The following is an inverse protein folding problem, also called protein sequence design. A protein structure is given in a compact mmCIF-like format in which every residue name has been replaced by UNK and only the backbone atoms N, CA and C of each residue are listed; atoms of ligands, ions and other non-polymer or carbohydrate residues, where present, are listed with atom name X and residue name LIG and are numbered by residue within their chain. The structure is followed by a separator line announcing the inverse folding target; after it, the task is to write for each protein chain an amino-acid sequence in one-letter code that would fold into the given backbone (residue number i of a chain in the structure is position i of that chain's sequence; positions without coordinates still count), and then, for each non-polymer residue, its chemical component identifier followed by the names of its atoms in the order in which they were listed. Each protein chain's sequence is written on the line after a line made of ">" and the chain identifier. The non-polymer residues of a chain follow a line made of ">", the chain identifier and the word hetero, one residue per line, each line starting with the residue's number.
data_IF_270824145465
#
_entry.id   IF_270824145465
#
_cell.length_a   1.000
_cell.length_b   1.000
_cell.length_c   1.000
_cell.angle_alpha   90.00
_cell.angle_beta   90.00
_cell.angle_gamma   90.00
#
_symmetry.space_group_name_H-M   'P 1'
#
loop_
_entity.id
_entity.type
_entity.pdbx_description
1 polymer ?
#
# COMPACT_ATOMS: atom_id res chain seq x y z
N UNK A 1 9.67 18.63 -4.78
CA UNK A 1 10.08 18.77 -3.36
C UNK A 1 11.36 20.52 -3.15
N UNK A 2 11.17 20.66 -2.43
CA UNK A 2 11.56 22.27 -1.72
C UNK A 2 12.83 21.62 -0.93
N UNK A 3 14.14 22.19 -0.66
CA UNK A 3 14.71 22.36 0.47
C UNK A 3 14.33 22.34 1.56
N UNK A 4 13.50 22.87 2.04
CA UNK A 4 12.90 22.98 3.46
C UNK A 4 11.91 21.70 3.70
N UNK A 5 11.37 21.33 2.67
CA UNK A 5 10.65 20.07 2.45
C UNK A 5 11.60 18.74 2.57
N UNK A 6 12.29 18.59 2.19
CA UNK A 6 13.75 17.63 2.04
C UNK A 6 14.12 17.62 3.77
N UNK A 7 14.72 18.75 4.07
CA UNK A 7 14.72 18.71 5.05
C UNK A 7 13.94 18.47 6.60
N UNK A 8 12.66 18.97 6.08
CA UNK A 8 11.39 18.55 7.09
C UNK A 8 11.26 16.96 7.07
N UNK A 9 11.29 16.04 6.39
CA UNK A 9 11.02 14.61 5.90
C UNK A 9 12.56 13.88 6.75
N UNK A 10 13.68 14.69 6.75
CA UNK A 10 14.74 13.53 6.97
C UNK A 10 15.73 14.46 7.41
N UNK A 11 15.58 15.67 7.22
CA UNK A 11 16.62 16.22 8.04
C UNK A 11 16.82 16.11 10.08
N UNK A 12 17.25 17.11 10.42
CA UNK A 12 17.57 17.13 11.75
C UNK A 12 16.58 18.78 12.32
N UNK A 13 15.97 18.74 13.03
CA UNK A 13 15.51 20.22 13.83
C UNK A 13 16.22 21.37 14.19
N UNK A 14 17.64 21.51 13.83
CA UNK A 14 18.40 22.59 13.80
C UNK A 14 18.03 22.80 12.15
N UNK A 15 18.33 22.34 11.14
CA UNK A 15 18.12 22.32 9.33
C UNK A 15 17.43 22.73 9.07
N UNK A 16 16.10 22.46 9.66
CA UNK A 16 14.34 22.72 9.36
C UNK A 16 14.74 24.50 9.83
N UNK A 17 14.85 24.46 11.32
CA UNK A 17 15.04 25.48 12.06
C UNK A 17 15.49 27.01 11.17
N UNK A 18 16.79 26.69 10.24
CA UNK A 18 17.74 27.25 9.18
C UNK A 18 16.96 27.79 8.36
N UNK A 19 16.17 26.83 7.69
CA UNK A 19 15.66 26.94 6.38
C UNK A 19 14.45 27.71 6.31
N UNK A 20 13.54 27.19 7.69
CA UNK A 20 12.36 27.81 7.46
C UNK A 20 12.62 29.47 7.70
N UNK A 21 13.61 30.10 8.79
CA UNK A 21 13.91 31.13 8.96
C UNK A 21 14.34 31.97 7.65
N UNK A 22 15.03 30.77 6.11
CA UNK A 22 15.02 31.74 4.97
C UNK A 22 14.03 31.64 4.29
N UNK A 23 13.42 30.92 4.65
CA UNK A 23 12.21 30.71 3.74
C UNK A 23 10.99 32.23 3.34
N UNK A 24 10.53 32.34 1.96
CA UNK A 24 9.62 33.26 2.21
C UNK A 24 8.18 33.26 2.14
N UNK A 25 7.76 32.10 2.36
CA UNK A 25 7.00 31.32 2.94
C UNK A 25 7.00 29.95 3.46
N UNK A 26 7.11 29.48 4.60
CA UNK A 26 6.87 28.36 5.22
C UNK A 26 5.98 27.06 4.58
N UNK A 27 4.59 27.69 4.63
CA UNK A 27 3.82 27.07 3.94
C UNK A 27 3.88 26.93 2.16
N UNK A 28 5.01 27.02 1.51
CA UNK A 28 5.06 27.33 0.41
C UNK A 28 4.64 25.98 -0.20
N UNK A 29 3.80 25.81 -0.69
CA UNK A 29 3.50 24.13 -1.45
C UNK A 29 4.21 23.74 -2.53
N UNK A 30 4.26 22.66 -2.37
CA UNK A 30 5.48 21.83 -3.88
C UNK A 30 5.07 20.25 -3.46
N UNK A 31 4.09 20.24 -5.21
CA UNK A 31 3.87 18.69 -5.43
C UNK A 31 2.38 18.80 -4.60
N UNK A 32 1.58 19.71 -4.18
CA UNK A 32 0.74 19.61 -3.50
C UNK A 32 0.88 19.75 -1.82
N UNK A 33 1.75 19.52 -1.38
CA UNK A 33 2.43 18.96 0.09
C UNK A 33 2.51 20.51 0.47
N UNK A 34 2.80 20.59 2.29
CA UNK A 34 3.69 21.87 2.55
C UNK A 34 4.78 20.84 3.30
N UNK A 35 5.54 22.06 3.39
CA UNK A 35 7.13 20.81 4.52
C UNK A 35 6.63 20.42 5.91
N UNK A 36 5.57 21.29 6.65
CA UNK A 36 5.11 20.59 7.45
C UNK A 36 4.28 19.40 7.51
N UNK A 37 3.55 19.30 6.18
CA UNK A 37 2.74 17.89 5.75
C UNK A 37 3.86 16.86 5.88
N UNK A 38 4.91 17.12 5.11
CA UNK A 38 6.04 15.93 4.91
C UNK A 38 6.70 15.82 6.44
N UNK A 39 6.47 16.56 6.99
CA UNK A 39 7.34 16.16 8.21
C UNK A 39 6.47 15.22 9.07
N UNK A 40 4.81 16.00 9.47
CA UNK A 40 4.15 14.55 9.58
C UNK A 40 4.09 12.99 9.10
N UNK A 41 4.15 12.89 7.74
CA UNK A 41 4.08 12.34 6.80
C UNK A 41 5.14 11.06 7.55
N UNK A 42 6.12 11.42 7.22
CA UNK A 42 8.00 10.77 8.05
C UNK A 42 7.55 10.37 9.47
N UNK A 43 6.59 10.92 10.15
CA UNK A 43 6.39 10.83 11.30
C UNK A 43 7.83 11.36 11.66
N UNK A 44 8.63 13.06 12.00
CA UNK A 44 9.28 13.43 12.84
C UNK A 44 8.77 14.65 13.23
N UNK A 45 8.22 14.36 14.30
CA UNK A 45 7.19 14.96 15.50
C UNK A 45 8.40 16.61 15.60
N UNK A 46 9.64 16.11 16.17
CA UNK A 46 10.67 17.26 16.18
C UNK A 46 10.61 18.65 15.15
N UNK A 47 10.93 18.06 13.56
CA UNK A 47 10.80 18.50 12.70
C UNK A 47 9.46 19.42 12.63
N UNK A 48 8.24 19.06 12.85
CA UNK A 48 6.54 19.07 12.45
C UNK A 48 7.21 20.13 13.71
N UNK A 49 7.50 20.35 14.92
CA UNK A 49 7.06 21.17 16.25
C UNK A 49 7.99 22.89 15.62
N UNK A 50 8.91 22.40 15.06
CA UNK A 50 9.63 23.65 14.29
C UNK A 50 9.15 24.54 13.43
N UNK A 51 8.64 23.90 12.50
CA UNK A 51 7.87 23.61 11.81
C UNK A 51 6.30 25.31 12.15
N UNK A 52 5.63 24.36 13.00
CA UNK A 52 4.58 24.88 13.66
C UNK A 52 5.26 26.08 14.24
N UNK A 53 6.11 26.36 14.85
CA UNK A 53 6.79 27.58 15.61
C UNK A 53 7.58 28.59 15.00
N UNK A 54 7.63 28.40 13.57
CA UNK A 54 8.12 28.95 12.27
C UNK A 54 6.90 29.75 11.82
N UNK A 55 5.46 28.98 12.18
CA UNK A 55 4.11 29.77 11.68
C UNK A 55 3.47 29.12 10.29
N UNK A 56 4.16 27.43 10.28
CA UNK A 56 3.02 26.84 9.80
C UNK A 56 2.08 26.88 10.21
N UNK A 57 0.58 26.71 9.47
CA UNK A 57 -0.35 26.24 10.05
C UNK A 57 -0.62 24.48 9.93
N UNK A 58 -0.97 23.73 10.55
CA UNK A 58 -1.03 22.46 10.51
C UNK A 58 -2.19 22.24 10.03
N UNK A 59 -3.60 23.18 10.11
CA UNK A 59 -4.69 22.58 9.61
C UNK A 59 -4.88 23.53 8.42
N UNK A 60 -3.94 24.72 7.71
CA UNK A 60 -4.37 24.31 6.39
C UNK A 60 -4.38 23.32 5.54
N UNK A 61 -5.57 23.76 4.51
CA UNK A 61 -6.34 22.39 3.75
C UNK A 61 -5.10 21.70 2.70
N UNK A 62 -5.36 20.84 2.56
CA UNK A 62 -4.28 19.91 1.69
C UNK A 62 -5.48 19.42 0.57
N UNK A 63 -4.91 19.00 -0.42
CA UNK A 63 -5.82 19.12 -1.71
C UNK A 63 -6.19 17.64 -1.53
N UNK A 64 -5.33 16.71 -0.74
CA UNK A 64 -6.32 15.25 -0.40
C UNK A 64 -6.60 15.07 0.79
N UNK A 65 -7.10 16.08 1.45
CA UNK A 65 -8.19 16.45 2.38
C UNK A 65 -7.80 15.93 3.75
N UNK A 66 -6.22 15.69 3.92
CA UNK A 66 -5.06 15.51 4.53
C UNK A 66 -4.37 16.45 5.36
N UNK A 67 -4.67 17.43 5.88
CA UNK A 67 -4.02 18.57 6.27
C UNK A 67 -3.04 17.94 7.66
N UNK A 68 -1.87 18.47 7.73
CA UNK A 68 -0.80 18.31 8.59
C UNK A 68 -1.42 17.11 10.01
N UNK A 69 -2.55 18.35 10.37
CA UNK A 69 -2.82 18.14 11.95
C UNK A 69 -4.19 16.71 12.14
N UNK A 70 -4.79 17.05 10.86
CA UNK A 70 -5.86 15.61 10.68
C UNK A 70 -4.87 14.24 10.12
N UNK A 71 -4.11 14.24 10.00
CA UNK A 71 -3.13 13.22 9.38
C UNK A 71 -2.55 12.99 10.47
N UNK A 72 -2.04 13.84 11.31
CA UNK A 72 -1.31 13.63 13.28
C UNK A 72 -2.90 12.89 13.59
N UNK A 73 -3.18 12.85 13.58
CA UNK A 73 -4.86 12.30 14.33
C UNK A 73 -4.64 10.45 13.85
N UNK A 74 -4.20 10.46 13.33
CA UNK A 74 -4.36 8.94 12.34
C UNK A 74 -3.08 8.18 12.90
N UNK A 75 -2.01 8.98 13.54
CA UNK A 75 -1.07 8.69 13.56
C UNK A 75 -0.64 8.59 15.14
N UNK A 76 1.12 7.94 15.19
CA UNK A 76 0.98 7.81 16.60
C UNK A 76 1.05 9.10 17.87
N UNK A 77 1.18 10.43 17.00
CA UNK A 77 1.01 11.81 17.78
C UNK A 77 -0.43 12.39 17.60
N UNK A 78 -1.90 11.81 17.94
CA UNK A 78 -2.71 12.38 17.67
C UNK A 78 -2.99 14.01 18.04
N UNK A 79 -2.00 14.65 19.11
CA UNK A 79 -2.00 16.02 20.14
C UNK A 79 -1.12 16.57 19.45
N UNK A 80 -0.16 16.28 18.62
CA UNK A 80 1.14 16.89 17.93
C UNK A 80 0.89 18.41 18.06
N UNK A 81 -0.18 18.78 17.94
CA UNK A 81 -0.42 20.63 17.67
C UNK A 81 -1.59 20.90 18.41
N UNK A 82 -2.07 20.17 19.73
CA UNK A 82 -2.69 20.53 20.72
C UNK A 82 -4.52 19.90 20.62
N UNK A 83 -5.35 20.76 20.87
CA UNK A 83 -7.05 20.20 20.35
C UNK A 83 -6.66 20.44 19.03
N UNK A 84 -7.75 19.14 18.32
CA UNK A 84 -8.26 20.01 16.60
C UNK A 84 -9.44 20.75 16.68
N UNK A 85 -9.20 21.64 15.61
CA UNK A 85 -10.39 22.54 15.50
C UNK A 85 -11.88 21.60 15.40
N UNK A 86 -12.91 22.53 15.80
CA UNK A 86 -14.32 21.91 15.58
C UNK A 86 -14.80 21.71 13.97
N UNK A 87 -15.11 20.00 13.78
CA UNK A 87 -15.30 19.34 12.81
C UNK A 87 -14.05 19.11 12.52
N UNK A 88 -12.98 18.99 12.73
CA UNK A 88 -11.81 18.53 12.34
C UNK A 88 -11.45 17.07 13.05
N UNK A 89 -12.60 15.83 12.29
CA UNK A 89 -12.36 14.49 12.97
C UNK A 89 -12.02 13.44 11.74
N UNK A 90 -11.60 12.07 11.99
CA UNK A 90 -11.74 10.85 11.40
C UNK A 90 -13.12 10.26 11.01
N UNK A 91 -13.87 10.55 10.17
CA UNK A 91 -14.33 9.53 9.82
C UNK A 91 -14.61 8.46 10.34
N UNK A 92 -16.07 7.58 11.09
CA UNK A 92 -16.06 6.05 11.18
C UNK A 92 -15.00 5.30 10.17
N UNK A 93 -15.49 5.50 8.85
CA UNK A 93 -14.57 4.36 8.29
C UNK A 93 -13.18 4.72 8.48
N UNK A 94 -12.56 5.88 8.41
CA UNK A 94 -11.11 6.18 8.87
C UNK A 94 -10.55 5.36 9.96
N UNK A 95 -11.08 5.65 10.90
CA UNK A 95 -11.28 4.96 12.54
C UNK A 95 -10.98 3.94 12.82
N UNK A 96 -12.17 3.32 11.68
CA UNK A 96 -12.09 1.68 11.74
C UNK A 96 -10.05 1.24 10.83
N UNK A 97 -9.96 2.16 10.15
CA UNK A 97 -8.82 1.76 9.45
C UNK A 97 -7.68 2.14 10.37
N UNK A 98 -7.94 3.19 10.68
CA UNK A 98 -6.53 3.15 11.93
C UNK A 98 -6.14 2.61 13.13
N UNK A 99 -7.32 2.26 13.76
CA UNK A 99 -7.54 1.14 14.81
C UNK A 99 -7.23 -0.08 14.51
N UNK A 100 -7.06 -0.84 13.10
CA UNK A 100 -6.33 -1.90 12.83
C UNK A 100 -5.20 -1.64 12.34
N UNK A 101 -4.68 -0.50 11.73
CA UNK A 101 -3.13 -0.62 11.34
C UNK A 101 -2.09 -1.10 12.23
N UNK A 102 -2.02 -0.89 13.13
CA UNK A 102 -1.30 -1.78 14.13
C UNK A 102 -1.10 -2.90 14.26
N UNK A 103 -2.44 -3.64 14.28
CA UNK A 103 -2.25 -5.36 14.14
C UNK A 103 -1.75 -5.64 12.98
N UNK A 104 -2.08 -4.96 11.20
CA UNK A 104 -1.68 -5.54 10.43
C UNK A 104 -0.02 -4.95 10.14
N UNK A 105 -0.03 -4.46 10.75
CA UNK A 105 1.18 -3.89 10.08
C UNK A 105 2.04 -4.94 11.00
N UNK A 106 1.89 -5.20 12.21
CA UNK A 106 2.53 -6.20 13.03
C UNK A 106 2.46 -7.79 12.41
N UNK A 107 1.66 -7.82 12.08
CA UNK A 107 1.42 -9.62 11.37
C UNK A 107 2.11 -9.22 10.29
N UNK A 108 2.46 -8.10 9.13
CA UNK A 108 2.85 -8.34 8.45
C UNK A 108 4.23 -7.78 8.43
N UNK A 109 5.07 -7.52 9.73
CA UNK A 109 6.36 -7.12 10.16
C UNK A 109 7.22 -7.69 9.49
N UNK A 110 8.26 -7.40 8.66
CA UNK A 110 9.32 -7.97 7.58
C UNK A 110 8.81 -9.10 6.36
N UNK A 111 7.22 -8.63 6.35
CA UNK A 111 7.37 -9.33 4.86
C UNK A 111 8.21 -9.17 3.76
N UNK A 112 9.23 -10.26 3.23
CA UNK A 112 9.66 -9.59 2.01
C UNK A 112 9.00 -10.21 0.79
N UNK A 113 8.44 -9.64 -0.04
CA UNK A 113 7.80 -9.37 -1.45
C UNK A 113 8.90 -9.77 -2.50
N UNK A 114 10.24 -10.04 -2.09
CA UNK A 114 11.02 -9.64 -3.16
C UNK A 114 11.14 -10.53 -4.70
N UNK A 115 10.52 -10.12 -5.51
CA UNK A 115 10.11 -10.94 -6.78
C UNK A 115 8.87 -11.55 -6.66
N UNK A 116 8.42 -11.89 -5.65
CA UNK A 116 6.90 -12.04 -5.45
C UNK A 116 6.01 -11.06 -6.37
N UNK A 117 4.50 -11.51 -7.04
CA UNK A 117 3.14 -11.23 -7.31
C UNK A 117 2.46 -11.66 -5.98
N UNK A 118 1.53 -10.19 -6.42
CA UNK A 118 0.55 -10.89 -4.82
C UNK A 118 -0.67 -9.84 -5.72
N UNK A 119 -1.76 -10.78 -5.34
CA UNK A 119 -2.81 -9.79 -5.66
C UNK A 119 -4.00 -9.77 -4.15
N UNK A 120 -4.17 -8.76 -3.56
CA UNK A 120 -5.18 -8.77 -2.86
C UNK A 120 -6.62 -8.97 -3.19
N UNK A 121 -7.44 -9.44 -3.16
CA UNK A 121 -8.88 -9.75 -3.32
C UNK A 121 -9.86 -9.44 -2.28
N UNK A 122 -11.09 -8.23 -2.19
CA UNK A 122 -11.70 -8.28 -1.84
C UNK A 122 -13.28 -8.75 -1.51
N UNK A 123 -13.49 -9.55 -0.59
CA UNK A 123 -14.59 -10.15 -0.50
C UNK A 123 -14.74 -11.18 -0.88
N UNK A 124 -13.90 -11.90 -1.59
CA UNK A 124 -13.45 -12.97 -2.35
C UNK A 124 -12.40 -14.35 -1.55
N UNK A 125 -13.21 -15.78 -1.85
CA UNK A 125 -12.36 -16.84 -0.85
C UNK A 125 -11.88 -17.53 -2.20
N UNK A 126 -10.94 -18.32 -1.81
CA UNK A 126 -9.89 -19.00 -2.86
C UNK A 126 -10.73 -19.80 -3.70
N UNK A 127 -12.01 -20.54 -3.36
CA UNK A 127 -12.52 -21.29 -3.99
C UNK A 127 -13.34 -20.30 -5.57
N UNK A 128 -13.82 -19.15 -4.94
CA UNK A 128 -14.08 -18.40 -5.96
C UNK A 128 -13.32 -17.67 -7.08
N UNK A 129 -11.75 -17.66 -6.14
CA UNK A 129 -10.72 -16.69 -6.62
C UNK A 129 -10.31 -17.78 -8.15
N UNK A 130 -10.05 -19.48 -7.51
CA UNK A 130 -10.06 -20.48 -8.54
C UNK A 130 -11.18 -20.36 -9.70
N UNK A 131 -12.29 -20.28 -9.15
CA UNK A 131 -13.11 -20.22 -10.46
C UNK A 131 -13.14 -19.14 -11.07
N UNK A 132 -13.17 -18.02 -11.26
CA UNK A 132 -12.80 -16.44 -11.56
C UNK A 132 -11.44 -16.71 -12.55
N UNK A 133 -10.50 -17.69 -12.10
CA UNK A 133 -9.38 -17.18 -12.55
C UNK A 133 -9.27 -18.60 -13.90
N UNK A 134 -10.60 -19.91 -14.08
CA UNK A 134 -10.86 -20.97 -14.34
C UNK A 134 -9.36 -21.84 -14.60
N UNK A 135 -8.99 -21.57 -13.03
CA UNK A 135 -7.64 -22.34 -12.64
C UNK A 135 -7.93 -23.90 -12.33
N UNK A 136 -7.07 -24.71 -12.17
CA UNK A 136 -7.30 -26.50 -11.82
C UNK A 136 -5.96 -26.58 -10.78
N UNK A 137 -6.86 -26.97 -9.68
CA UNK A 137 -5.64 -27.86 -8.57
C UNK A 137 -4.51 -28.17 -8.81
N UNK A 138 -2.85 -27.85 -8.44
CA UNK A 138 -1.69 -28.37 -8.97
C UNK A 138 -1.42 -29.39 -7.79
N UNK A 139 -0.69 -30.05 -8.31
CA UNK A 139 0.14 -30.59 -6.99
C UNK A 139 0.94 -30.12 -6.42
N UNK A 140 0.69 -29.57 -5.00
CA UNK A 140 1.21 -29.35 -3.87
C UNK A 140 3.16 -29.23 -4.04
N UNK A 141 3.53 -30.25 -4.99
CA UNK A 141 5.18 -30.39 -4.93
C UNK A 141 5.60 -29.55 -5.90
N UNK A 142 4.67 -29.00 -6.94
CA UNK A 142 5.50 -28.16 -7.89
C UNK A 142 5.16 -26.90 -7.57
N UNK A 143 4.49 -26.56 -6.63
CA UNK A 143 4.08 -25.03 -5.94
C UNK A 143 5.44 -24.92 -4.67
N UNK A 144 5.98 -25.88 -4.15
CA UNK A 144 7.15 -26.01 -3.27
C UNK A 144 8.29 -25.97 -3.45
N UNK A 145 8.51 -26.83 -5.19
CA UNK A 145 9.44 -26.42 -6.14
C UNK A 145 9.59 -24.90 -6.24
N UNK A 146 8.73 -24.32 -7.00
CA UNK A 146 8.72 -22.85 -7.46
C UNK A 146 8.85 -21.92 -5.80
N UNK A 147 8.43 -22.15 -4.98
CA UNK A 147 8.92 -21.36 -4.17
C UNK A 147 10.19 -21.40 -3.51
N UNK A 148 11.03 -22.65 -3.56
CA UNK A 148 12.25 -22.85 -3.39
C UNK A 148 13.40 -22.59 -4.25
N UNK A 149 12.87 -22.42 -5.53
CA UNK A 149 14.06 -22.30 -6.56
C UNK A 149 13.43 -20.95 -7.54
N UNK A 150 14.33 -20.02 -7.67
CA UNK A 150 13.83 -18.95 -8.08
C UNK A 150 14.24 -18.97 -10.17
N UNK A 151 14.86 -19.92 -10.27
CA UNK A 151 15.16 -20.59 -11.61
C UNK A 151 14.41 -21.82 -12.36
N UNK A 152 13.06 -22.17 -11.35
CA UNK A 152 11.95 -23.74 -11.14
C UNK A 152 11.69 -23.39 -12.52
N UNK A 153 11.79 -25.04 -13.00
CA UNK A 153 11.38 -25.67 -14.15
C UNK A 153 10.77 -24.70 -15.21
N UNK A 154 10.57 -24.93 -16.42
CA UNK A 154 9.63 -24.49 -16.91
C UNK A 154 8.57 -24.87 -17.59
N UNK A 155 7.45 -24.32 -17.06
CA UNK A 155 6.12 -24.71 -17.06
C UNK A 155 5.46 -24.49 -15.48
N UNK A 156 6.02 -23.73 -14.83
CA UNK A 156 5.79 -23.19 -13.07
C UNK A 156 5.40 -22.07 -13.60
N UNK A 157 5.29 -21.12 -15.11
CA UNK A 157 4.84 -19.84 -14.86
C UNK A 157 3.90 -19.61 -14.73
N UNK A 158 2.63 -20.35 -14.64
CA UNK A 158 0.89 -20.58 -14.48
C UNK A 158 1.06 -20.89 -13.15
N UNK A 159 1.59 -21.09 -12.61
CA UNK A 159 1.35 -21.59 -10.88
C UNK A 159 1.37 -20.33 -10.08
N UNK A 160 0.13 -20.25 -9.22
CA UNK A 160 -0.24 -19.41 -8.25
C UNK A 160 -0.63 -20.23 -7.16
N UNK A 161 -0.20 -18.85 -5.54
CA UNK A 161 -0.95 -19.94 -4.64
C UNK A 161 -2.38 -18.82 -4.20
N UNK A 162 -3.20 -19.80 -3.50
CA UNK A 162 -4.14 -18.81 -3.10
C UNK A 162 -4.29 -19.27 -1.37
N UNK A 163 -4.75 -18.25 -0.89
CA UNK A 163 -4.65 -18.87 0.65
C UNK A 163 -5.95 -17.50 0.86
N UNK A 164 -6.91 -18.07 2.02
CA UNK A 164 -8.23 -17.49 2.79
C UNK A 164 -7.06 -16.56 3.55
N UNK A 165 -7.69 -15.34 4.03
CA UNK A 165 -7.89 -14.39 4.76
C UNK A 165 -9.29 -13.27 5.01
N UNK A 166 -8.91 -13.33 6.71
CA UNK A 166 -9.93 -12.55 6.78
C UNK A 166 -10.72 -11.13 6.03
N UNK A 167 -11.81 -10.54 5.32
CA UNK A 167 -11.94 -9.78 4.28
C UNK A 167 -11.82 -10.17 3.32
N UNK A 168 -11.15 -11.70 2.56
CA UNK A 168 -11.05 -11.95 1.29
C UNK A 168 -10.28 -13.25 1.05
N UNK A 169 -9.23 -13.12 0.36
CA UNK A 169 -8.38 -14.06 -0.38
C UNK A 169 -7.09 -13.38 -0.61
N UNK A 170 -5.74 -13.66 -0.80
CA UNK A 170 -4.47 -13.59 -1.33
C UNK A 170 -3.97 -14.65 -2.26
N UNK A 171 -3.77 -14.24 -3.63
CA UNK A 171 -2.83 -14.25 -4.63
C UNK A 171 -2.01 -14.39 -4.67
N UNK A 172 -0.63 -15.53 -4.74
CA UNK A 172 0.42 -15.41 -4.64
C UNK A 172 1.37 -16.02 -5.37
N UNK A 173 2.63 -15.37 -6.58
CA UNK A 173 3.77 -16.00 -7.10
C UNK A 173 5.05 -15.72 -6.70
N UNK A 174 5.82 -16.51 -5.94
CA UNK A 174 6.99 -16.38 -5.90
C UNK A 174 7.65 -16.45 -7.42
N UNK A 175 8.79 -15.41 -7.42
CA UNK A 175 9.30 -15.28 -8.34
C UNK A 175 8.54 -14.59 -9.13
N UNK A 176 7.56 -14.26 -9.64
CA UNK A 176 6.60 -14.16 -10.86
C UNK A 176 5.72 -12.91 -10.34
N UNK A 177 4.81 -12.52 -11.32
CA UNK A 177 4.21 -11.15 -11.91
C UNK A 177 2.98 -11.22 -11.97
N UNK A 178 2.69 -12.83 -12.64
CA UNK A 178 1.55 -13.44 -12.81
C UNK A 178 -0.01 -12.76 -11.87
N UNK A 179 0.26 -13.08 -10.65
CA UNK A 179 -0.95 -11.95 -9.79
C UNK A 179 -1.22 -10.82 -10.00
N UNK A 180 -0.34 -10.03 -10.53
CA UNK A 180 -0.62 -8.79 -10.57
C UNK A 180 -1.09 -7.89 -12.01
N UNK A 181 -0.86 -9.11 -13.07
CA UNK A 181 -1.12 -8.90 -14.62
C UNK A 181 -2.82 -8.44 -14.85
N UNK A 182 -3.09 -7.41 -15.88
CA UNK A 182 -4.36 -7.18 -16.33
C UNK A 182 -5.66 -7.91 -16.31
N UNK A 183 -5.13 -9.13 -17.09
CA UNK A 183 -6.18 -10.45 -17.03
C UNK A 183 -6.67 -11.06 -15.53
N UNK A 184 -4.94 -11.20 -15.26
CA UNK A 184 -6.05 -11.96 -13.50
C UNK A 184 -6.37 -11.14 -12.54
N UNK A 185 -5.82 -9.32 -12.53
CA UNK A 185 -6.62 -8.72 -11.36
C UNK A 185 -7.85 -8.06 -11.92
N UNK A 186 -8.27 -8.33 -13.20
CA UNK A 186 -9.21 -8.39 -14.11
C UNK A 186 -10.23 -9.07 -13.56
N UNK A 187 -10.09 -10.45 -13.96
CA UNK A 187 -10.77 -11.45 -13.28
C UNK A 187 -11.23 -11.34 -12.03
N UNK A 188 -10.09 -11.23 -11.20
CA UNK A 188 -10.50 -11.92 -9.66
C UNK A 188 -11.23 -10.41 -9.40
N UNK A 189 -11.19 -9.14 -9.86
CA UNK A 189 -12.24 -7.89 -9.31
C UNK A 189 -13.29 -7.60 -9.59
N UNK A 190 -14.21 -8.87 -10.17
CA UNK A 190 -15.14 -8.69 -10.75
C UNK A 190 -15.92 -8.35 -9.42
N UNK A 191 -17.09 -7.74 -9.63
CA UNK A 191 -17.84 -6.74 -8.60
C UNK A 191 -17.74 -6.81 -7.08
N UNK A 192 -16.43 -6.43 -7.57
CA UNK A 192 -15.29 -5.87 -5.94
C UNK A 192 -13.97 -5.12 -6.50
N UNK A 193 -13.20 -5.29 -5.59
CA UNK A 193 -12.11 -4.04 -5.94
C UNK A 193 -10.46 -5.22 -5.58
N UNK A 194 -9.57 -5.76 -6.37
CA UNK A 194 -8.16 -5.95 -6.06
C UNK A 194 -7.26 -5.20 -6.28
N UNK A 195 -5.93 -5.18 -5.11
CA UNK A 195 -5.17 -4.39 -5.30
C UNK A 195 -3.81 -5.59 -6.01
N UNK A 196 -3.13 -5.21 -6.64
CA UNK A 196 -2.10 -5.99 -7.57
C UNK A 196 -0.68 -5.52 -6.90
N UNK A 197 0.15 -6.04 -6.93
CA UNK A 197 1.77 -5.72 -6.31
C UNK A 197 2.53 -6.81 -6.76
N UNK A 198 3.59 -5.85 -7.59
CA UNK A 198 4.44 -6.89 -8.08
C UNK A 198 5.87 -6.44 -8.05
N UNK A 199 6.32 -6.78 -6.65
CA UNK A 199 7.72 -6.63 -6.20
C UNK A 199 8.63 -6.89 -7.05
N UNK A 200 9.78 -5.96 -8.06
CA UNK A 200 10.39 -6.33 -9.27
C UNK A 200 11.85 -5.98 -8.27
N UNK A 201 12.89 -6.91 -8.48
CA UNK A 201 13.88 -7.37 -7.90
C UNK A 201 14.83 -5.81 -8.57
N UNK A 202 14.71 -5.13 -9.60
CA UNK A 202 14.92 -4.20 -9.95
C UNK A 202 14.88 -3.15 -10.04
N UNK A 203 13.21 -2.46 -9.75
CA UNK A 203 12.65 -1.59 -9.85
C UNK A 203 11.76 -1.17 -8.61
N UNK A 204 11.74 -2.18 -7.24
CA UNK A 204 11.40 -1.96 -6.50
C UNK A 204 9.39 -2.25 -6.83
N UNK A 205 8.55 -2.06 -5.51
CA UNK A 205 7.46 -2.10 -5.48
C UNK A 205 6.46 -1.62 -6.38
N UNK A 206 5.62 -2.08 -7.44
CA UNK A 206 4.42 -1.81 -8.20
C UNK A 206 3.60 -1.96 -7.90
N UNK A 207 2.53 -1.47 -7.95
CA UNK A 207 1.12 -1.45 -7.47
C UNK A 207 0.05 -1.37 -8.55
N UNK A 208 -0.86 -2.07 -8.49
CA UNK A 208 -2.62 -1.13 -8.93
C UNK A 208 -3.19 -1.57 -8.57
N UNK A 209 -4.29 -0.91 -9.06
CA UNK A 209 -6.31 -0.81 -8.39
C UNK A 209 -6.85 -1.29 -9.36
N UNK A 210 -7.17 -2.12 -9.37
CA UNK A 210 -8.86 -3.02 -10.35
C UNK A 210 -10.06 -2.95 -9.50
N UNK A 211 -10.82 -2.39 -10.09
CA UNK A 211 -12.36 -2.46 -9.65
C UNK A 211 -13.32 -3.00 -11.19
N UNK A 212 -14.18 -4.19 -10.49
CA UNK A 212 -14.86 -4.72 -11.43
C UNK A 212 -14.61 -4.82 -12.81
N UNK A 213 -12.95 -5.67 -12.71
CA UNK A 213 -12.50 -5.54 -14.66
C UNK A 213 -11.77 -4.24 -14.55
N UNK A 214 -11.74 -3.10 -14.11
CA UNK A 214 -11.27 -1.66 -14.66
C UNK A 214 -9.72 -1.40 -14.02
N UNK A 215 -9.01 -1.70 -14.73
CA UNK A 215 -7.81 -0.67 -14.30
C UNK A 215 -8.10 0.81 -13.28
N UNK A 216 -8.08 0.85 -12.37
CA UNK A 216 -8.46 2.47 -12.11
C UNK A 216 -6.89 3.11 -11.87
N UNK A 217 -5.68 2.54 -11.53
CA UNK A 217 -4.41 3.07 -11.60
C UNK A 217 -3.17 2.01 -11.39
N UNK A 218 -2.20 2.22 -12.15
CA UNK A 218 -1.39 1.41 -12.12
C UNK A 218 0.52 1.90 -12.47
N UNK A 219 1.24 1.36 -12.26
CA UNK A 219 2.44 1.61 -11.59
C UNK A 219 2.66 2.37 -10.30
N UNK A 220 1.37 2.16 -9.39
CA UNK A 220 1.62 2.83 -8.07
C UNK A 220 2.61 2.03 -7.22
N UNK A 221 3.13 3.07 -6.00
CA UNK A 221 3.93 2.77 -5.39
C UNK A 221 3.39 2.78 -3.67
N UNK A 222 2.85 1.07 -3.74
CA UNK A 222 2.67 0.99 -2.11
C UNK A 222 3.23 1.00 -1.48
N UNK A 223 2.88 2.01 0.11
CA UNK A 223 3.86 1.67 1.08
C UNK A 223 5.11 3.05 0.84
N UNK A 224 4.72 3.29 -0.35
CA UNK A 224 5.76 4.94 -0.99
C UNK A 224 4.96 5.87 -0.44
N UNK A 225 5.53 7.45 -0.98
CA UNK A 225 5.40 8.57 -0.65
C UNK A 225 3.87 8.79 -1.59
N UNK A 226 2.33 8.95 -1.05
CA UNK A 226 1.62 9.72 -2.10
C UNK A 226 2.12 10.64 -3.28
N UNK A 227 0.99 10.22 -4.59
CA UNK A 227 1.22 11.56 -5.59
C UNK A 227 0.70 12.62 -5.35
N UNK A 228 0.60 13.57 -5.81
CA UNK A 228 -0.18 14.96 -6.10
C UNK A 228 -1.56 14.54 -6.18
N UNK A 229 -1.72 13.55 -7.07
CA UNK A 229 -3.25 12.82 -7.34
C UNK A 229 -3.84 11.71 -6.63
N UNK A 230 -3.13 11.34 -5.49
CA UNK A 230 -3.45 10.29 -5.12
C UNK A 230 -4.99 10.75 -4.04
N UNK A 231 -5.52 9.80 -3.96
CA UNK A 231 -6.73 9.86 -3.00
C UNK A 231 -6.69 10.04 -1.28
N UNK A 232 -7.87 10.12 -1.01
CA UNK A 232 -7.57 10.26 0.89
C UNK A 232 -7.20 8.88 1.37
N UNK A 233 -7.33 7.74 0.77
CA UNK A 233 -7.41 6.69 1.36
C UNK A 233 -5.98 5.86 0.80
N UNK A 234 -5.68 6.43 -0.47
CA UNK A 234 -4.16 6.28 -0.66
C UNK A 234 -2.73 6.65 0.54
N UNK A 235 -3.21 8.66 0.58
CA UNK A 235 -2.63 9.13 1.61
C UNK A 235 -2.54 8.36 2.92
N UNK A 236 -3.88 8.30 3.68
CA UNK A 236 -3.99 7.69 4.77
C UNK A 236 -3.12 6.12 4.68
N UNK A 237 -3.16 5.16 3.70
CA UNK A 237 -2.47 4.18 3.46
C UNK A 237 -1.54 4.16 3.63
N UNK A 238 -0.32 5.41 2.97
CA UNK A 238 1.00 5.42 2.74
C UNK A 238 1.47 5.87 4.35
N UNK A 239 0.22 6.60 4.87
CA UNK A 239 0.87 7.27 6.07
C UNK A 239 0.96 6.37 7.24
N UNK A 240 0.03 5.17 7.25
CA UNK A 240 -0.21 3.80 8.18
C UNK A 240 1.03 2.65 7.60
N UNK A 241 1.20 2.48 6.89
CA UNK A 241 2.22 1.41 6.36
C UNK A 241 3.39 1.79 5.58
N UNK A 242 4.53 2.93 6.02
CA UNK A 242 5.94 3.00 5.08
C UNK A 242 6.10 2.22 5.04
N UNK A 243 6.89 1.79 3.88
CA UNK A 243 7.47 0.54 3.72
C UNK A 243 7.09 -0.44 3.39
N UNK A 244 6.25 -0.73 3.47
CA UNK A 244 5.18 -2.17 3.88
C UNK A 244 4.16 -1.95 2.63
N UNK A 245 4.36 -2.40 1.63
CA UNK A 245 3.71 -2.85 0.22
C UNK A 245 2.86 -3.57 0.82
N UNK A 246 2.96 -5.05 1.48
CA UNK A 246 1.78 -6.21 1.45
C UNK A 246 1.07 -5.63 2.58
N UNK A 247 1.27 -4.90 3.51
CA UNK A 247 -0.14 -4.37 4.48
C UNK A 247 -0.63 -3.18 3.77
N UNK A 248 0.05 -2.32 2.61
CA UNK A 248 -0.98 -1.50 2.31
C UNK A 248 -1.65 -1.60 1.18
N UNK A 249 -1.62 -2.61 0.42
CA UNK A 249 -2.42 -3.75 -0.34
C UNK A 249 -3.58 -4.16 0.37
N UNK A 250 -2.99 -4.77 1.22
CA UNK A 250 -4.01 -5.68 2.29
C UNK A 250 -5.18 -4.82 2.62
N UNK A 251 -4.33 -3.59 3.05
CA UNK A 251 -5.28 -2.87 3.74
C UNK A 251 -6.20 -1.97 2.64
N UNK A 252 -5.71 -1.50 1.70
CA UNK A 252 -6.40 -1.29 0.59
C UNK A 252 -7.95 -1.80 -0.16
N UNK A 253 -7.28 -3.42 -0.01
CA UNK A 253 -8.48 -4.30 -0.48
C UNK A 253 -9.41 -5.02 0.93
N UNK A 254 -8.79 -4.10 2.15
CA UNK A 254 -9.67 -4.45 3.17
C UNK A 254 -9.43 -5.95 3.68
N UNK A 255 -8.59 -6.25 3.29
CA UNK A 255 -7.60 -7.87 4.03
C UNK A 255 -7.11 -7.83 5.72
N UNK A 256 -7.66 -9.05 6.64
CA UNK A 256 -7.07 -8.72 7.57
C UNK A 256 -6.31 -10.49 8.08
N UNK A 257 -4.83 -10.32 7.32
CA UNK A 257 -3.97 -11.86 7.30
C UNK A 257 -3.55 -11.70 8.81
N UNK A 258 -3.45 -12.76 9.73
CA UNK A 258 -3.39 -12.91 10.98
C UNK A 258 -1.93 -12.84 11.23
N UNK A 259 -1.19 -13.10 10.44
CA UNK A 259 0.74 -12.94 10.17
C UNK A 259 0.99 -13.25 8.46
N UNK A 260 2.31 -13.60 7.99
CA UNK A 260 2.20 -13.78 6.97
C UNK A 260 2.55 -14.59 5.77
N UNK A 261 1.76 -15.85 6.35
CA UNK A 261 1.72 -16.95 6.20
C UNK A 261 0.89 -17.05 4.23
N UNK A 262 0.27 -16.23 4.64
CA UNK A 262 -0.60 -15.93 3.03
C UNK A 262 -0.01 -15.36 2.05
N UNK A 263 1.06 -14.68 2.08
CA UNK A 263 2.27 -13.95 1.04
C UNK A 263 3.03 -14.80 1.34
N UNK A 264 3.93 -14.87 1.90
CA UNK A 264 5.32 -15.67 1.67
C UNK A 264 5.42 -17.04 2.54
N UNK A 265 4.26 -17.53 2.88
CA UNK A 265 4.35 -19.26 3.50
C UNK A 265 3.70 -19.85 2.78
N UNK A 266 3.06 -21.22 2.63
CA UNK A 266 3.16 -22.31 1.92
C UNK A 266 1.47 -22.10 1.34
N UNK A 267 0.73 -21.64 0.56
CA UNK A 267 -0.56 -20.95 0.67
C UNK A 267 -1.75 -22.18 1.03
N UNK A 268 -2.67 -21.84 0.97
CA UNK A 268 -4.14 -22.88 1.22
C UNK A 268 -3.90 -23.99 0.11
N UNK A 269 -3.92 -23.61 -1.40
CA UNK A 269 -3.92 -24.06 -2.12
C UNK A 269 -2.71 -23.85 -3.38
N UNK A 270 -2.43 -24.72 -3.98
CA UNK A 270 -1.55 -24.08 -5.58
C UNK A 270 -2.76 -24.83 -6.80
N UNK A 271 -2.72 -23.64 -7.41
CA UNK A 271 -3.44 -23.38 -8.87
C UNK A 271 -2.47 -23.34 -10.29
N UNK A 272 -2.79 -24.01 -11.68
CA UNK A 272 -2.29 -23.94 -12.34
C UNK A 272 -3.66 -23.35 -13.34
N UNK A 273 -2.71 -21.94 -13.82
CA UNK A 273 -3.67 -21.08 -14.76
C UNK A 273 -3.65 -21.97 -16.09
N UNK A 274 -4.86 -21.48 -16.77
CA UNK A 274 -4.63 -21.88 -18.68
C UNK A 274 -3.86 -21.41 -19.17
N UNK A 275 -2.82 -21.78 -20.27
CA UNK A 275 -2.48 -20.87 -21.20
C UNK A 275 -3.18 -20.02 -22.05
N UNK A 276 -3.29 -19.12 -21.82
CA UNK A 276 -3.50 -17.54 -22.47
C UNK A 276 -2.73 -15.94 -22.31
N UNK A 277 -3.01 -15.13 -23.39
CA UNK A 277 -2.20 -13.79 -22.87
C UNK A 277 -2.96 -13.33 -21.78
N UNK A 278 -1.95 -12.92 -20.80
CA UNK A 278 -2.69 -12.08 -19.55
C UNK A 278 -1.79 -11.12 -19.41
N UNK A 279 -1.97 -9.97 -19.95
CA UNK A 279 -1.33 -8.85 -20.47
C UNK A 279 -2.70 -8.37 -21.58
N UNK A 280 -3.18 -8.96 -22.18
CA UNK A 280 -4.22 -8.18 -23.43
C UNK A 280 -5.56 -8.77 -23.03
N UNK A 281 -6.96 -8.44 -22.52
CA UNK A 281 -8.20 -9.06 -22.79
C UNK A 281 -8.24 -9.72 -24.08
N UNK A 282 -8.72 -10.89 -24.17
CA UNK A 282 -9.00 -11.27 -25.09
C UNK A 282 -10.50 -10.69 -25.78
N UNK A 283 -10.90 -9.94 -26.67
CA UNK A 283 -11.57 -9.69 -27.16
C UNK A 283 -13.10 -10.65 -27.36
#
# INVERSE_FOLDING_TARGET
>A
MTALQDAAERGTPEQVAELARQAADVDAETEGHTALWWAVHARRPENARVLAGAGADPWRPDPAGWPPGRLALAGPTPDLFGAAPAGVVLSDAEAVIVAAAPGLGAALHGCLLEGTGLACVAGVDAAEAARRLDAVTADPAVGRALSADPWAPEGTNQIVGVTDVPGGCVVTQPWGYLPQTPVVTGLLSAGTVCYGVYSNPKSGNQGCIVRDGVTEGSDLHPGGAPYVDSSALEVLLSYLYPGNAAAYACAYAGLRPVDARAITGPPDTWLVLPKRDYWHHSA
#
